data_IF_469292180281
#
_entry.id   IF_469292180281
#
_cell.length_a   1.000
_cell.length_b   1.000
_cell.length_c   1.000
_cell.angle_alpha   90.00
_cell.angle_beta   90.00
_cell.angle_gamma   90.00
#
_symmetry.space_group_name_H-M   'P 1'
#
loop_
_entity.id
_entity.type
_entity.pdbx_description
1 polymer ?
#
# COMPACT_ATOMS: atom_id res chain seq x y z
N UNK A 1 4.45 -11.61 -11.74
CA UNK A 1 4.17 -11.65 -10.70
C UNK A 1 5.62 -12.21 -9.68
N UNK A 2 5.79 -11.86 -8.68
CA UNK A 2 6.77 -12.33 -7.66
C UNK A 2 7.07 -13.61 -7.40
N UNK A 3 5.76 -13.86 -7.63
CA UNK A 3 5.98 -15.82 -7.45
C UNK A 3 6.31 -16.21 -8.64
N UNK A 4 6.45 -15.65 -10.01
CA UNK A 4 7.05 -16.40 -10.67
C UNK A 4 8.25 -15.81 -11.08
N UNK A 5 9.14 -15.00 -10.22
CA UNK A 5 10.68 -14.49 -10.29
C UNK A 5 11.16 -15.40 -8.98
N UNK A 6 10.35 -16.94 -8.38
CA UNK A 6 10.75 -17.37 -7.35
C UNK A 6 10.63 -16.87 -5.68
N UNK A 7 10.03 -15.80 -5.66
CA UNK A 7 9.71 -15.29 -4.17
C UNK A 7 8.50 -16.60 -3.55
N UNK A 8 8.27 -17.06 -2.90
CA UNK A 8 7.63 -17.15 -2.01
C UNK A 8 6.26 -16.01 -1.58
N UNK A 9 5.00 -16.29 -2.11
CA UNK A 9 4.02 -15.18 -1.67
C UNK A 9 2.90 -16.09 -1.65
N UNK A 10 2.04 -15.19 -0.89
CA UNK A 10 0.79 -15.91 -0.69
C UNK A 10 -0.34 -14.08 -1.20
N UNK A 11 -1.09 -14.97 -1.91
CA UNK A 11 -2.28 -13.93 -2.67
C UNK A 11 -3.48 -13.42 -1.89
N UNK A 12 -3.73 -12.12 -1.56
CA UNK A 12 -5.22 -11.92 -0.68
C UNK A 12 -6.05 -10.97 -1.57
N UNK A 13 -7.12 -11.48 -1.88
CA UNK A 13 -8.14 -10.30 -2.87
C UNK A 13 -9.62 -10.74 -1.87
N UNK A 14 -10.28 -9.84 -1.36
CA UNK A 14 -11.84 -10.37 -1.06
C UNK A 14 -12.87 -10.73 -1.86
N UNK A 15 -12.71 -10.63 -3.20
CA UNK A 15 -13.30 -11.10 -4.28
C UNK A 15 -12.88 -12.69 -4.96
N UNK A 16 -11.71 -12.30 -4.89
CA UNK A 16 -11.29 -13.67 -6.09
C UNK A 16 -10.35 -14.29 -5.28
N UNK A 17 -9.01 -14.38 -4.33
CA UNK A 17 -8.48 -14.93 -3.23
C UNK A 17 -9.00 -14.55 -1.89
N UNK A 18 -10.12 -14.71 -1.50
CA UNK A 18 -10.64 -14.32 -0.24
C UNK A 18 -10.11 -15.62 0.94
N UNK A 19 -9.07 -15.66 1.17
CA UNK A 19 -8.16 -16.54 2.43
C UNK A 19 -8.14 -15.82 3.55
N UNK A 20 -8.89 -15.67 4.22
CA UNK A 20 -7.97 -14.39 5.67
C UNK A 20 -7.09 -14.97 6.14
N UNK A 21 -7.04 -16.01 6.11
CA UNK A 21 -5.74 -17.10 6.66
C UNK A 21 -4.10 -16.32 6.30
N UNK A 22 -3.81 -15.95 5.34
CA UNK A 22 -2.98 -15.46 4.70
C UNK A 22 -2.24 -13.79 5.66
N UNK A 23 -3.81 -13.36 5.88
CA UNK A 23 -3.71 -12.10 7.00
C UNK A 23 -3.45 -12.10 8.14
N UNK A 24 -2.98 -13.67 9.04
CA UNK A 24 -2.84 -13.31 10.06
C UNK A 24 -1.00 -14.06 10.34
N UNK A 25 -0.57 -14.41 8.99
CA UNK A 25 1.14 -14.48 9.19
C UNK A 25 1.61 -13.42 8.78
N UNK A 26 3.17 -13.25 9.64
CA UNK A 26 4.11 -12.27 9.07
C UNK A 26 5.06 -12.31 7.69
N UNK A 27 5.24 -11.60 7.20
CA UNK A 27 5.83 -11.60 5.81
C UNK A 27 7.66 -10.89 6.21
N UNK A 28 8.13 -10.78 5.47
CA UNK A 28 9.29 -9.98 5.08
C UNK A 28 9.18 -9.19 4.40
N UNK A 29 8.45 -9.24 3.23
CA UNK A 29 7.40 -7.62 2.07
C UNK A 29 6.03 -8.24 2.15
N UNK A 30 5.81 -6.81 1.94
CA UNK A 30 4.24 -6.63 1.39
C UNK A 30 3.78 -6.32 0.52
N UNK A 31 3.13 -6.43 -0.74
CA UNK A 31 2.99 -5.46 -2.31
C UNK A 31 1.52 -5.22 -1.70
N UNK A 32 1.38 -3.96 -1.74
CA UNK A 32 -0.07 -3.41 -2.82
C UNK A 32 0.15 -2.79 -3.65
N UNK A 33 -0.35 -3.38 -5.13
CA UNK A 33 -0.52 -2.95 -6.15
C UNK A 33 -1.95 -2.54 -6.88
N UNK A 34 -2.31 -1.34 -7.01
CA UNK A 34 -3.81 -0.73 -7.00
C UNK A 34 -4.73 -1.17 -6.47
N UNK A 35 -4.26 -0.89 -4.82
CA UNK A 35 -5.27 -1.79 -4.03
C UNK A 35 -5.52 -0.02 -2.76
N UNK A 36 -4.80 0.41 -2.62
CA UNK A 36 -4.87 1.40 -1.07
C UNK A 36 -5.79 2.09 -1.54
N UNK A 37 -6.16 2.85 -2.70
CA UNK A 37 -7.07 4.05 -2.98
C UNK A 37 -8.64 3.55 -3.36
N UNK A 38 -8.57 2.16 -3.07
CA UNK A 38 -10.20 1.05 -2.84
C UNK A 38 -10.78 0.96 -1.78
N UNK A 39 -9.54 1.12 -0.66
CA UNK A 39 -9.81 0.71 1.22
C UNK A 39 -10.81 1.73 1.93
N UNK A 40 -11.59 1.53 2.16
CA UNK A 40 -12.67 2.15 2.53
C UNK A 40 -12.38 2.68 4.45
N UNK A 41 -11.44 1.54 4.91
CA UNK A 41 -10.80 2.07 6.17
C UNK A 41 -9.24 1.91 6.53
N UNK A 42 -8.79 3.16 5.40
CA UNK A 42 -7.65 2.51 5.45
C UNK A 42 -6.29 2.60 6.54
N UNK A 43 -7.02 3.29 7.65
CA UNK A 43 -5.93 3.60 9.16
C UNK A 43 -6.51 1.55 9.75
N UNK A 44 -7.12 1.39 9.54
CA UNK A 44 -7.29 -0.14 10.22
C UNK A 44 -6.24 -1.11 9.34
N UNK A 45 -6.85 -1.00 7.75
CA UNK A 45 -5.67 -1.72 7.07
C UNK A 45 -4.02 -1.67 7.15
N UNK A 46 -3.66 -0.18 7.08
CA UNK A 46 -2.01 0.17 7.51
C UNK A 46 -1.99 -0.52 8.86
N UNK A 47 -2.73 -0.23 9.91
CA UNK A 47 -2.72 -0.82 11.03
C UNK A 47 -2.37 -2.45 11.56
N UNK A 48 -2.99 -3.30 10.31
CA UNK A 48 -2.84 -4.69 10.05
C UNK A 48 -1.52 -5.21 9.16
N UNK A 49 -0.94 -4.41 8.12
CA UNK A 49 0.06 -4.31 7.85
C UNK A 49 1.37 -3.87 8.41
N UNK A 50 1.47 -3.39 9.65
CA UNK A 50 1.97 -3.19 10.27
C UNK A 50 2.44 -4.65 11.22
N UNK A 51 1.38 -4.72 11.82
CA UNK A 51 1.16 -5.84 12.75
C UNK A 51 1.78 -7.64 11.97
N UNK A 52 1.56 -7.50 10.52
CA UNK A 52 2.15 -8.36 9.40
C UNK A 52 3.38 -8.53 8.90
N UNK A 53 3.80 -7.58 8.62
CA UNK A 53 5.58 -6.98 8.95
C UNK A 53 6.10 -7.67 10.02
N UNK A 54 7.30 -8.05 9.52
CA UNK A 54 8.54 -8.44 10.16
C UNK A 54 9.49 -6.85 10.54
N UNK A 55 10.21 -7.06 11.96
CA UNK A 55 10.88 -6.37 12.07
C UNK A 55 11.99 -5.84 10.80
N UNK A 56 12.48 -5.34 9.88
CA UNK A 56 13.50 -5.08 8.60
C UNK A 56 12.52 -5.40 7.04
N UNK A 57 11.32 -5.94 7.53
CA UNK A 57 10.16 -6.06 6.46
C UNK A 57 10.37 -4.82 5.49
N UNK A 58 9.21 -4.96 4.40
CA UNK A 58 9.01 -3.84 3.33
C UNK A 58 7.52 -3.77 3.33
N UNK A 59 7.15 -2.94 2.69
CA UNK A 59 5.91 -3.08 2.50
C UNK A 59 6.17 -1.93 0.96
N UNK A 60 5.59 -2.36 -0.07
CA UNK A 60 5.48 -1.54 -1.76
C UNK A 60 4.36 -1.47 -1.71
N UNK A 61 3.87 0.05 -2.17
CA UNK A 61 2.30 0.86 -2.13
C UNK A 61 2.41 0.83 -3.89
N UNK A 62 1.66 0.27 -4.55
CA UNK A 62 1.99 1.24 -5.57
C UNK A 62 -0.06 2.06 -6.28
N UNK A 63 0.17 2.93 -5.99
CA UNK A 63 -1.39 4.31 -6.26
C UNK A 63 -0.60 5.69 -7.04
N UNK A 64 -1.41 5.74 -7.61
CA UNK A 64 -1.48 6.91 -8.33
C UNK A 64 -1.37 8.56 -7.35
N UNK A 65 -0.75 9.15 -7.11
CA UNK A 65 -0.14 10.14 -6.15
C UNK A 65 -0.62 11.28 -6.47
N UNK A 66 -1.71 12.39 -6.10
CA UNK A 66 -1.98 13.34 -6.42
C UNK A 66 -1.17 14.33 -5.67
N UNK A 67 -0.07 15.17 -6.63
CA UNK A 67 0.62 16.26 -7.06
C UNK A 67 0.26 18.00 -6.60
N UNK A 68 0.40 18.55 -6.18
CA UNK A 68 0.34 19.85 -5.84
C UNK A 68 -0.11 20.53 -7.35
N UNK A 69 0.70 20.25 -8.46
CA UNK A 69 0.15 20.86 -9.91
C UNK A 69 -1.33 20.53 -10.38
N UNK A 70 -1.41 19.25 -10.10
CA UNK A 70 -2.79 18.48 -10.74
C UNK A 70 -4.37 19.27 -10.11
N UNK A 71 -5.01 19.43 -11.12
CA UNK A 71 -6.20 19.84 -10.68
C UNK A 71 -6.94 18.19 -10.69
N UNK A 72 -7.47 18.66 -9.06
CA UNK A 72 -8.05 17.59 -8.51
C UNK A 72 -9.44 17.23 -9.42
N UNK A 73 -10.09 18.17 -9.72
CA UNK A 73 -11.41 18.25 -10.81
C UNK A 73 -11.45 17.20 -12.24
N UNK A 74 -9.98 17.41 -12.70
CA UNK A 74 -9.88 17.33 -13.65
C UNK A 74 -9.37 15.92 -13.45
N UNK A 75 -8.78 15.32 -12.66
CA UNK A 75 -8.19 13.64 -12.65
C UNK A 75 -8.97 12.65 -12.78
N UNK A 76 -8.61 12.59 -13.74
CA UNK A 76 -8.94 10.75 -14.27
C UNK A 76 -8.98 9.36 -13.09
N UNK A 77 -8.18 9.71 -12.00
CA UNK A 77 -7.53 8.73 -11.29
C UNK A 77 -8.91 8.93 -10.36
N UNK A 78 -9.11 10.15 -9.94
CA UNK A 78 -10.56 10.11 -9.13
C UNK A 78 -11.87 9.43 -9.62
N UNK A 79 -12.00 10.37 -10.74
CA UNK A 79 -13.11 9.27 -11.50
C UNK A 79 -13.69 8.08 -11.82
N UNK A 80 -12.87 7.56 -11.37
CA UNK A 80 -12.88 5.67 -10.75
C UNK A 80 -13.47 5.53 -9.93
N UNK A 81 -14.96 5.14 -10.14
CA UNK A 81 -15.88 4.74 -8.79
C UNK A 81 -15.46 4.28 -7.34
N UNK A 82 -14.15 3.15 -8.03
CA UNK A 82 -14.23 2.34 -7.19
C UNK A 82 -12.61 2.59 -5.85
N UNK A 83 -12.27 4.36 -6.67
CA UNK A 83 -11.19 4.94 -5.85
C UNK A 83 -12.15 5.54 -5.22
N UNK A 84 -11.47 5.70 -3.31
CA UNK A 84 -12.77 6.40 -2.82
C UNK A 84 -11.63 6.97 -1.73
N UNK A 85 -10.51 6.50 -1.48
CA UNK A 85 -9.08 7.28 -0.89
C UNK A 85 -8.34 8.01 -2.20
N UNK A 86 -7.21 9.18 -1.93
CA UNK A 86 -6.23 9.11 -2.43
C UNK A 86 -5.35 9.71 -1.81
N UNK A 87 -3.85 9.34 -2.05
CA UNK A 87 -2.92 9.67 -1.50
C UNK A 87 -1.74 10.96 -2.12
N UNK A 88 -1.24 11.69 -1.59
CA UNK A 88 -0.75 12.61 -1.83
C UNK A 88 1.12 12.30 -1.74
N UNK A 89 2.37 12.70 -1.96
CA UNK A 89 3.90 12.81 -1.03
C UNK A 89 3.31 12.78 0.28
N UNK A 90 2.61 14.01 0.78
CA UNK A 90 2.42 14.21 2.07
C UNK A 90 1.64 13.35 3.15
N UNK A 91 0.78 12.55 2.12
CA UNK A 91 0.05 11.51 3.15
C UNK A 91 0.98 10.51 3.39
N UNK A 92 1.40 10.04 2.25
CA UNK A 92 2.96 9.09 2.74
C UNK A 92 3.97 9.20 3.27
N UNK A 93 4.88 10.19 3.51
CA UNK A 93 5.32 10.60 5.04
C UNK A 93 4.51 10.79 6.03
N UNK A 94 2.93 11.26 6.45
CA UNK A 94 2.39 11.03 7.45
C UNK A 94 2.63 9.66 7.57
N UNK A 95 2.08 8.71 6.79
CA UNK A 95 1.72 7.21 7.35
C UNK A 95 3.17 6.68 7.83
N UNK A 96 4.47 7.16 7.13
CA UNK A 96 5.50 6.71 7.38
C UNK A 96 5.58 7.10 8.91
N UNK A 97 5.78 8.20 8.78
CA UNK A 97 5.70 8.94 10.82
C UNK A 97 4.95 8.09 11.99
N UNK A 98 3.70 8.03 11.20
CA UNK A 98 2.77 7.23 11.80
C UNK A 98 2.84 6.03 12.71
N UNK A 99 3.66 5.28 11.57
CA UNK A 99 4.04 4.41 12.02
C UNK A 99 5.65 3.47 12.40
N UNK A 100 6.55 4.74 12.16
CA UNK A 100 7.73 4.51 12.45
C UNK A 100 8.75 4.28 11.28
N UNK A 101 7.94 4.27 10.08
CA UNK A 101 8.94 3.44 9.08
C UNK A 101 9.43 4.38 8.53
N UNK A 102 10.45 4.06 7.60
CA UNK A 102 11.48 4.90 6.52
C UNK A 102 10.40 4.86 5.08
N UNK A 103 10.24 5.92 4.32
CA UNK A 103 9.96 5.34 2.73
C UNK A 103 10.91 6.50 1.43
N UNK A 104 10.76 5.33 0.67
CA UNK A 104 11.05 5.88 -0.51
C UNK A 104 9.90 6.24 -1.69
N UNK A 105 10.40 7.40 -2.11
CA UNK A 105 8.76 7.18 -3.35
C UNK A 105 9.94 7.17 -4.82
N UNK A 106 9.54 6.40 -5.30
CA UNK A 106 10.05 5.71 -6.98
C UNK A 106 8.95 6.17 -8.09
N UNK A 107 9.23 7.19 -8.48
CA UNK A 107 8.56 7.74 -9.51
C UNK A 107 7.38 8.13 -9.19
N UNK A 108 6.20 8.77 -9.59
CA UNK A 108 4.63 8.85 -9.36
C UNK A 108 3.92 7.83 -8.99
N UNK A 109 4.24 6.68 -8.91
CA UNK A 109 3.16 5.39 -8.52
C UNK A 109 3.84 4.89 -7.26
N UNK A 110 5.07 4.26 -6.88
CA UNK A 110 5.33 3.98 -5.68
C UNK A 110 5.62 4.69 -4.79
N UNK A 111 5.64 3.86 -3.94
CA UNK A 111 6.12 4.25 -2.89
C UNK A 111 6.58 2.56 -2.05
N UNK A 112 8.09 2.72 -1.28
CA UNK A 112 9.12 1.94 -1.15
C UNK A 112 8.72 2.01 0.91
N UNK A 113 8.16 1.60 1.55
CA UNK A 113 8.17 1.38 3.08
C UNK A 113 8.81 0.51 3.64
N UNK A 114 9.60 0.66 4.70
CA UNK A 114 10.49 -0.25 5.35
C UNK A 114 10.38 0.44 6.92
N UNK A 115 10.14 -1.48 8.01
CA UNK A 115 9.71 -1.16 9.10
C UNK A 115 11.13 -1.34 9.47
N UNK A 116 11.75 -0.56 10.72
CA UNK A 116 13.01 -1.04 11.44
C UNK A 116 13.10 -1.78 11.95
N UNK A 117 14.07 -2.50 12.15
CA UNK A 117 14.62 -3.82 12.86
C UNK A 117 14.38 -3.44 14.52
#
# INVERSE_FOLDING_TARGET
MLAEAGYPTADHDPNFRPDPSVLDRRYDFITCTEVVEHLHRPGEVFARLDAMLKPGGLLSIMTERLTLERDFVGWRYRRQPSHVVFYSDQTIDWIAHRFGWRVGLHGPLVALFEKPA
#
